data_IF_164634272234
#
_entry.id   IF_164634272234
#
_cell.length_a   1.000
_cell.length_b   1.000
_cell.length_c   1.000
_cell.angle_alpha   90.00
_cell.angle_beta   90.00
_cell.angle_gamma   90.00
#
_symmetry.space_group_name_H-M   'P 1'
#
loop_
_entity.id
_entity.type
_entity.pdbx_description
1 polymer ?
#
# COMPACT_ATOMS: atom_id res chain seq x y z
N UNK A 1 1.63 -0.87 -17.06
CA UNK A 1 1.20 -2.41 -15.88
C UNK A 1 1.93 -2.90 -15.50
N UNK A 2 3.42 -3.23 -15.10
CA UNK A 2 4.23 -4.10 -14.53
C UNK A 2 4.40 -3.86 -13.33
N UNK A 3 3.98 -2.14 -12.75
CA UNK A 3 3.72 -2.72 -11.37
C UNK A 3 2.09 -3.25 -10.42
N UNK A 4 1.49 -2.88 -11.29
CA UNK A 4 -0.15 -3.73 -11.27
C UNK A 4 0.07 -5.04 -10.89
N UNK A 5 0.77 -5.53 -12.23
CA UNK A 5 0.83 -6.91 -12.56
C UNK A 5 1.35 -7.59 -10.93
N UNK A 6 2.61 -7.31 -10.66
CA UNK A 6 3.57 -7.64 -9.31
C UNK A 6 2.78 -7.28 -8.19
N UNK A 7 1.55 -6.78 -8.00
CA UNK A 7 0.90 -7.04 -6.65
C UNK A 7 -0.08 -7.89 -6.90
N UNK A 8 -0.50 -8.52 -8.05
CA UNK A 8 -1.35 -9.23 -8.31
C UNK A 8 -1.52 -10.35 -7.52
N UNK A 9 -0.38 -11.49 -7.55
CA UNK A 9 -0.50 -12.44 -6.90
C UNK A 9 -0.92 -12.07 -5.13
N UNK A 10 0.04 -11.26 -4.47
CA UNK A 10 -0.84 -11.22 -3.41
C UNK A 10 -1.88 -10.64 -3.42
N UNK A 11 -2.46 -9.70 -3.98
CA UNK A 11 -4.10 -9.26 -3.71
C UNK A 11 -4.72 -10.38 -3.47
N UNK A 12 -4.59 -11.48 -4.63
CA UNK A 12 -5.41 -12.60 -5.44
C UNK A 12 -5.56 -13.79 -4.28
N UNK A 13 -4.54 -13.51 -3.65
CA UNK A 13 -3.85 -14.72 -2.23
C UNK A 13 -4.97 -14.26 -1.01
N UNK A 14 -5.10 -12.70 -1.09
CA UNK A 14 -5.95 -12.39 0.28
C UNK A 14 -7.23 -12.55 0.01
N UNK A 15 -7.76 -12.36 -1.55
CA UNK A 15 -9.23 -12.69 -1.87
C UNK A 15 -9.74 -13.72 -1.50
N UNK A 16 -8.90 -14.81 -2.01
CA UNK A 16 -8.85 -16.32 -2.10
C UNK A 16 -9.25 -16.96 -0.61
N UNK A 17 -8.32 -16.06 0.50
CA UNK A 17 -8.92 -16.28 1.69
C UNK A 17 -9.94 -15.46 2.55
N UNK A 18 -10.43 -15.05 1.57
CA UNK A 18 -12.08 -14.17 1.90
C UNK A 18 -11.66 -12.82 2.55
N UNK A 19 -10.41 -12.09 2.60
CA UNK A 19 -9.49 -11.13 2.88
C UNK A 19 -10.50 -9.82 2.11
N UNK A 20 -11.00 -9.14 3.71
CA UNK A 20 -11.34 -7.44 2.76
C UNK A 20 -10.31 -6.91 2.68
N UNK A 21 -9.65 -6.35 1.57
CA UNK A 21 -8.68 -5.91 1.25
C UNK A 21 -8.66 -4.11 0.69
N UNK A 22 -7.69 -3.39 1.79
CA UNK A 22 -7.38 -2.03 1.63
C UNK A 22 -6.46 -1.76 0.80
N UNK A 23 -6.33 -1.06 -0.15
CA UNK A 23 -5.25 -0.72 -1.28
C UNK A 23 -4.60 0.88 -0.86
N UNK A 24 -3.47 0.42 -0.44
CA UNK A 24 -2.62 2.27 -0.48
C UNK A 24 -1.90 2.18 -1.77
N UNK A 25 -0.96 3.05 -2.15
CA UNK A 25 -0.28 3.83 -3.09
C UNK A 25 -0.28 4.90 -3.48
N UNK A 26 0.94 5.60 -3.94
CA UNK A 26 0.98 6.61 -4.60
C UNK A 26 1.58 6.40 -5.91
N UNK A 27 1.82 7.76 -6.52
CA UNK A 27 1.89 8.57 -7.76
C UNK A 27 2.22 9.47 -7.67
N UNK A 28 3.74 9.93 -8.18
CA UNK A 28 4.52 11.18 -8.54
C UNK A 28 4.74 11.57 -7.13
N UNK A 29 4.88 12.94 -7.54
CA UNK A 29 5.48 13.61 -5.67
C UNK A 29 4.11 15.03 -5.67
N UNK A 30 3.40 15.08 -5.43
CA UNK A 30 2.05 15.98 -5.40
C UNK A 30 2.29 17.01 -4.07
N UNK A 31 3.75 16.37 -3.22
CA UNK A 31 3.89 17.54 -2.31
C UNK A 31 2.69 17.90 -1.33
N UNK A 32 2.12 17.10 -1.20
CA UNK A 32 0.96 17.12 0.28
C UNK A 32 -0.14 17.43 -0.15
N UNK A 33 -0.27 17.65 -1.91
CA UNK A 33 -1.74 18.34 -2.13
C UNK A 33 -2.23 17.67 -2.99
N UNK A 34 -3.85 18.08 -3.49
CA UNK A 34 -4.11 16.81 -4.52
C UNK A 34 -3.92 17.54 -5.44
N UNK A 35 -3.51 16.42 -6.42
CA UNK A 35 -3.44 17.20 -7.97
C UNK A 35 -3.88 15.93 -9.26
N UNK A 36 -4.86 16.72 -9.87
CA UNK A 36 -5.50 15.44 -10.46
C UNK A 36 -4.84 14.65 -11.67
N UNK A 37 -4.13 14.82 -11.79
CA UNK A 37 -2.89 13.96 -13.16
C UNK A 37 -2.37 12.69 -12.07
N UNK A 38 -2.18 13.19 -10.73
CA UNK A 38 -1.51 11.86 -9.96
C UNK A 38 -2.45 11.17 -9.43
N UNK A 39 -4.12 11.51 -9.66
CA UNK A 39 -5.12 10.50 -8.86
C UNK A 39 -4.68 9.44 -9.25
N UNK A 40 -4.97 8.13 -8.64
CA UNK A 40 -5.11 6.48 -8.46
C UNK A 40 -6.44 6.14 -8.96
N UNK A 41 -7.37 7.21 -9.91
CA UNK A 41 -9.03 6.41 -10.34
C UNK A 41 -8.47 6.34 -11.36
N UNK A 42 -7.26 6.47 -12.02
CA UNK A 42 -7.49 5.21 -13.17
C UNK A 42 -6.69 3.66 -13.31
N UNK A 43 -6.18 4.04 -11.62
CA UNK A 43 -6.33 2.39 -11.35
C UNK A 43 -6.70 1.36 -11.05
N UNK A 44 -7.58 1.94 -10.19
CA UNK A 44 -9.33 0.91 -10.42
C UNK A 44 -9.57 -0.04 -11.44
N UNK A 45 -10.15 0.90 -12.57
CA UNK A 45 -10.70 -0.40 -13.59
C UNK A 45 -9.23 -1.10 -13.83
N UNK A 46 -8.09 -1.11 -14.36
CA UNK A 46 -6.98 -1.57 -14.18
C UNK A 46 -6.72 -3.17 -13.38
N UNK A 47 -6.93 -2.70 -12.33
CA UNK A 47 -7.08 -3.29 -11.06
C UNK A 47 -8.20 -4.61 -10.96
N UNK A 48 -9.74 -3.90 -11.55
CA UNK A 48 -10.81 -4.76 -11.79
C UNK A 48 -9.97 -5.66 -12.44
N UNK A 49 -10.03 -5.08 -13.68
CA UNK A 49 -9.66 -5.95 -15.01
C UNK A 49 -8.57 -7.29 -14.13
N UNK A 50 -7.63 -7.02 -13.94
CA UNK A 50 -6.70 -7.96 -13.52
C UNK A 50 -6.93 -8.58 -12.47
N UNK A 51 -7.82 -8.27 -11.59
CA UNK A 51 -8.33 -9.31 -10.45
C UNK A 51 -9.96 -9.98 -10.88
N UNK A 52 -10.49 -9.89 -11.78
CA UNK A 52 -11.90 -10.25 -11.83
C UNK A 52 -13.06 -9.99 -11.13
N UNK A 53 -12.58 -9.27 -10.01
CA UNK A 53 -13.58 -8.34 -8.82
C UNK A 53 -13.62 -7.13 -9.10
N UNK A 54 -15.24 -7.12 -8.41
CA UNK A 54 -15.46 -4.93 -8.30
C UNK A 54 -13.93 -4.73 -7.59
N UNK A 55 -13.51 -3.28 -7.91
CA UNK A 55 -12.33 -2.20 -6.99
C UNK A 55 -13.37 -0.90 -6.77
N UNK A 56 -13.51 -0.89 -5.47
CA UNK A 56 -14.21 0.43 -4.99
C UNK A 56 -12.80 1.55 -5.00
N UNK A 57 -13.37 2.36 -5.39
CA UNK A 57 -12.46 3.87 -5.42
C UNK A 57 -13.40 5.03 -4.58
N UNK A 58 -12.45 5.62 -3.66
CA UNK A 58 -13.36 6.91 -3.07
C UNK A 58 -11.82 8.00 -3.47
N UNK A 59 -12.21 8.90 -4.14
CA UNK A 59 -11.87 9.85 -4.55
C UNK A 59 -11.31 11.38 -3.55
N UNK A 60 -11.27 10.79 -2.82
CA UNK A 60 -11.01 11.57 -1.18
C UNK A 60 -9.62 12.10 -1.15
N UNK A 61 -9.23 13.70 -1.13
CA UNK A 61 -8.13 14.54 -1.39
C UNK A 61 -7.69 14.16 0.55
N UNK A 62 -8.23 13.66 1.32
CA UNK A 62 -8.00 13.58 2.57
C UNK A 62 -7.56 11.94 2.74
N UNK A 63 -7.76 11.16 1.59
CA UNK A 63 -7.17 9.93 1.45
C UNK A 63 -7.62 8.56 2.99
N UNK A 64 -8.12 9.83 3.95
CA UNK A 64 -8.52 8.74 5.10
C UNK A 64 -9.50 9.58 6.02
N UNK A 65 -10.41 10.27 4.73
CA UNK A 65 -11.42 10.98 5.52
C UNK A 65 -12.87 10.33 5.32
N UNK A 66 -14.05 10.95 6.18
CA UNK A 66 -15.42 10.62 6.43
C UNK A 66 -15.59 9.28 5.55
N UNK A 67 -15.81 9.59 4.37
CA UNK A 67 -16.69 8.89 3.01
C UNK A 67 -15.19 7.71 2.92
N UNK A 68 -14.50 7.67 3.03
CA UNK A 68 -13.43 6.81 2.79
C UNK A 68 -13.30 6.07 4.20
N UNK A 69 -13.79 6.30 5.20
CA UNK A 69 -13.62 5.46 6.73
C UNK A 69 -15.66 4.82 6.23
N UNK A 70 -16.48 5.48 5.75
CA UNK A 70 -17.89 4.74 5.66
C UNK A 70 -17.60 3.87 4.75
N UNK A 71 -16.89 4.04 3.43
CA UNK A 71 -16.87 2.94 2.69
C UNK A 71 -15.84 1.63 2.53
N UNK A 72 -14.91 1.66 3.74
CA UNK A 72 -13.61 0.89 4.14
C UNK A 72 -14.70 0.40 5.42
N UNK A 73 -15.50 0.95 6.49
CA UNK A 73 -16.28 -0.09 6.97
C UNK A 73 -16.88 -0.69 6.58
N UNK A 74 -17.84 -0.67 5.59
CA UNK A 74 -18.69 -0.94 4.41
C UNK A 74 -18.16 -2.57 3.81
N UNK A 75 -17.33 -2.56 3.69
CA UNK A 75 -15.89 -3.50 3.28
C UNK A 75 -16.84 -4.95 3.14
N UNK A 76 -17.11 -5.53 2.38
CA UNK A 76 -17.02 -7.02 2.57
C UNK A 76 -15.96 -8.10 2.76
N UNK A 77 -15.97 -9.57 2.41
CA UNK A 77 -15.30 -10.40 2.75
C UNK A 77 -15.27 -10.41 0.86
N UNK A 78 -14.13 -10.37 0.55
CA UNK A 78 -13.44 -10.38 -1.00
C UNK A 78 -13.77 -9.41 -1.98
N UNK A 79 -14.05 -8.16 -0.91
CA UNK A 79 -14.03 -7.24 -1.76
C UNK A 79 -12.34 -6.03 -1.33
N UNK A 80 -12.55 -5.40 -2.44
CA UNK A 80 -11.31 -4.82 -2.75
C UNK A 80 -11.87 -2.79 -2.42
N UNK A 81 -10.90 -2.07 -1.65
CA UNK A 81 -11.08 -0.95 -2.03
C UNK A 81 -9.88 0.08 -1.95
N UNK A 82 -9.67 0.80 -3.01
CA UNK A 82 -8.33 1.45 -3.35
C UNK A 82 -8.58 2.95 -3.08
N UNK A 83 -7.23 3.15 -1.98
CA UNK A 83 -7.40 4.72 -1.51
C UNK A 83 -6.68 5.57 -2.00
N UNK A 84 -6.79 6.67 -2.53
CA UNK A 84 -6.74 7.94 -3.39
C UNK A 84 -4.99 7.84 -2.87
N UNK A 85 -4.53 8.76 -3.93
CA UNK A 85 -2.55 8.69 -3.68
C UNK A 85 -2.79 9.27 -2.16
N UNK A 86 -1.66 8.50 -1.01
CA UNK A 86 -1.27 8.48 -0.22
C UNK A 86 -0.39 10.19 0.17
N UNK A 87 -0.06 10.58 -0.67
CA UNK A 87 0.65 11.65 -1.08
C UNK A 87 0.19 12.65 -0.67
N UNK A 88 -0.75 12.65 -1.19
CA UNK A 88 -2.03 14.26 -0.89
C UNK A 88 -1.56 14.47 0.04
N UNK A 89 -1.79 13.36 1.06
CA UNK A 89 -1.09 13.65 2.92
C UNK A 89 -0.01 14.56 2.90
N UNK A 90 0.72 15.41 3.12
CA UNK A 90 1.92 16.25 3.28
C UNK A 90 2.58 15.21 4.90
N UNK A 91 1.89 14.63 5.75
CA UNK A 91 2.60 13.52 6.85
C UNK A 91 2.99 12.92 6.14
N UNK A 92 2.41 12.06 4.94
CA UNK A 92 3.12 10.47 4.48
C UNK A 92 4.53 9.95 4.08
N UNK A 93 5.40 11.28 4.18
CA UNK A 93 6.60 11.08 3.96
C UNK A 93 7.58 11.96 4.97
N UNK A 94 6.82 12.45 6.10
CA UNK A 94 7.37 12.66 7.40
C UNK A 94 7.20 12.20 8.80
N UNK A 95 7.26 10.46 8.55
CA UNK A 95 6.74 9.55 9.61
C UNK A 95 8.06 9.75 10.28
N UNK A 96 8.09 10.15 12.00
CA UNK A 96 9.19 10.09 12.25
C UNK A 96 10.06 11.38 12.17
N UNK A 97 9.31 12.19 11.50
CA UNK A 97 10.03 13.95 11.61
C UNK A 97 8.72 14.79 12.09
N UNK A 98 7.57 14.71 12.27
CA UNK A 98 6.33 14.88 12.27
C UNK A 98 5.44 14.25 13.21
N UNK A 99 4.95 15.02 14.33
CA UNK A 99 3.84 14.42 15.45
C UNK A 99 2.10 13.86 14.52
N UNK A 100 2.09 15.12 13.56
CA UNK A 100 0.98 15.00 12.35
C UNK A 100 1.26 13.29 11.36
N UNK A 101 2.22 12.80 11.25
CA UNK A 101 2.50 12.12 10.56
C UNK A 101 2.38 10.40 11.40
N UNK A 102 2.40 10.50 12.69
CA UNK A 102 1.96 9.41 13.31
C UNK A 102 0.52 9.36 13.50
N UNK A 103 -0.57 10.20 13.68
CA UNK A 103 -2.00 10.49 13.79
C UNK A 103 -2.19 9.79 12.18
N UNK A 104 -1.57 10.28 11.11
CA UNK A 104 -2.19 9.73 9.70
C UNK A 104 -1.79 8.32 9.26
N UNK A 105 -0.60 7.90 10.23
CA UNK A 105 -0.22 6.00 10.20
C UNK A 105 -1.32 5.95 10.93
N UNK A 106 -1.83 6.22 12.15
CA UNK A 106 -2.95 5.44 13.04
C UNK A 106 -4.26 5.64 11.98
N UNK A 107 -4.61 6.65 11.25
CA UNK A 107 -5.75 6.80 10.92
C UNK A 107 -5.58 5.26 9.58
N UNK A 108 -4.39 5.21 9.02
CA UNK A 108 -4.36 4.58 7.85
C UNK A 108 -4.89 2.87 8.57
N UNK A 109 -4.00 2.63 9.81
CA UNK A 109 -4.47 1.59 10.11
C UNK A 109 -5.73 0.90 10.60
N UNK A 110 -6.26 2.11 11.22
CA UNK A 110 -7.99 1.73 11.50
C UNK A 110 -9.11 1.85 10.19
N UNK A 111 -8.54 2.29 9.19
CA UNK A 111 -9.63 1.71 8.20
C UNK A 111 -9.54 0.27 8.26
N UNK A 112 -8.87 -0.60 8.39
CA UNK A 112 -8.80 -1.97 8.61
C UNK A 112 -9.12 -2.42 10.05
N UNK A 113 -9.58 -2.07 11.01
CA UNK A 113 -9.28 -2.02 11.97
C UNK A 113 -8.19 -2.24 12.96
N UNK A 114 -6.86 -2.00 12.66
CA UNK A 114 -5.85 -2.03 13.02
C UNK A 114 -4.85 -3.69 12.96
N UNK A 115 -6.17 -4.27 12.19
CA UNK A 115 -5.72 -5.77 11.43
C UNK A 115 -4.34 -6.31 10.81
N UNK A 116 -4.37 -6.68 9.96
CA UNK A 116 -2.94 -7.12 8.87
C UNK A 116 -2.55 -6.01 8.06
N UNK A 117 -1.35 -5.73 8.56
CA UNK A 117 -0.74 -4.59 7.39
C UNK A 117 0.25 -6.14 6.42
N UNK A 118 0.23 -5.58 5.25
CA UNK A 118 0.98 -6.60 4.38
C UNK A 118 1.84 -5.33 3.73
N UNK A 119 3.22 -5.69 3.62
CA UNK A 119 4.18 -4.47 2.88
C UNK A 119 4.43 -5.21 1.50
N UNK A 120 4.20 -5.13 -0.07
CA UNK A 120 4.48 -5.74 -1.22
C UNK A 120 5.30 -4.19 -1.86
N UNK A 121 5.34 -3.30 -1.35
CA UNK A 121 6.18 -1.85 -1.96
C UNK A 121 7.85 -1.94 -1.55
N UNK A 122 8.26 -2.94 -2.55
CA UNK A 122 9.50 -2.99 -2.67
C UNK A 122 10.51 -1.88 -2.89
N UNK A 123 10.04 -0.83 -3.95
CA UNK A 123 10.46 0.28 -4.09
C UNK A 123 10.31 1.72 -2.84
N UNK A 124 9.52 1.68 -2.23
CA UNK A 124 9.41 2.79 -0.97
C UNK A 124 10.33 1.51 0.19
N UNK A 125 10.39 0.30 0.10
CA UNK A 125 10.77 -0.38 1.48
C UNK A 125 12.13 0.83 2.48
N UNK A 126 12.72 1.24 1.03
CA UNK A 126 14.05 2.15 2.23
C UNK A 126 13.55 3.11 2.64
N UNK A 127 12.23 3.47 2.86
CA UNK A 127 11.75 4.45 3.34
C UNK A 127 10.83 5.19 4.51
N UNK A 128 11.03 5.76 5.07
CA UNK A 128 10.08 5.57 6.31
C UNK A 128 8.36 6.82 6.46
N UNK A 129 8.03 6.18 5.24
CA UNK A 129 6.93 6.39 5.28
C UNK A 129 5.74 6.05 6.55
N UNK A 130 4.29 7.23 6.51
CA UNK A 130 3.07 6.47 7.22
C UNK A 130 2.54 5.72 6.56
N UNK A 131 2.55 5.14 5.30
CA UNK A 131 1.83 4.02 4.70
C UNK A 131 2.80 2.40 5.26
N UNK A 132 4.28 2.93 4.98
CA UNK A 132 4.87 1.36 5.17
C UNK A 132 5.60 1.38 6.52
N UNK A 133 5.98 2.48 7.14
CA UNK A 133 6.72 2.17 8.22
C UNK A 133 5.89 2.76 9.47
N UNK A 134 5.25 3.78 9.53
CA UNK A 134 4.42 3.97 10.51
C UNK A 134 2.71 3.72 10.89
N UNK A 135 2.18 2.45 9.55
CA UNK A 135 1.21 2.02 10.14
C UNK A 135 1.38 0.50 10.90
N UNK A 136 3.04 0.25 10.97
CA UNK A 136 3.27 -1.21 11.57
C UNK A 136 3.24 -0.74 13.13
N UNK A 137 3.27 -0.23 13.36
CA UNK A 137 3.07 0.27 15.15
C UNK A 137 1.46 0.05 15.31
N UNK A 138 0.24 0.49 14.79
CA UNK A 138 -0.72 0.40 14.85
C UNK A 138 -1.46 -0.83 14.59
N UNK A 139 -0.90 -1.72 13.50
CA UNK A 139 -1.82 -2.79 13.17
C UNK A 139 -0.97 -3.86 13.83
N UNK A 140 -2.12 -5.25 14.38
CA UNK A 140 -2.21 -6.17 14.92
C UNK A 140 -0.80 -7.30 14.34
N UNK A 141 -0.67 -7.48 13.07
CA UNK A 141 -0.11 -8.60 12.62
C UNK A 141 0.71 -7.45 11.39
N UNK A 142 2.16 -7.44 11.12
CA UNK A 142 2.96 -7.11 9.82
C UNK A 142 3.47 -8.56 9.12
N UNK A 143 3.32 -8.28 7.36
CA UNK A 143 3.61 -9.24 7.09
C UNK A 143 4.33 -8.88 5.68
N UNK A 144 4.65 -9.42 4.98
CA UNK A 144 5.57 -9.06 3.47
C UNK A 144 4.38 -9.89 2.39
N UNK A 145 3.98 -9.25 1.49
CA UNK A 145 3.68 -9.73 -0.15
C UNK A 145 4.49 -10.84 -0.87
N UNK A 146 4.08 -11.62 -2.09
CA UNK A 146 5.12 -12.02 -2.46
C UNK A 146 6.12 -11.07 -3.54
N UNK A 147 5.81 -10.04 -3.85
CA UNK A 147 6.68 -9.04 -4.18
C UNK A 147 7.81 -9.18 -3.34
N UNK A 148 8.05 -8.61 -2.42
CA UNK A 148 8.30 -8.28 -0.90
C UNK A 148 9.08 -9.58 -0.83
N UNK A 149 8.56 -10.40 -0.84
CA UNK A 149 9.40 -11.69 -0.29
C UNK A 149 10.62 -12.52 -1.66
N UNK A 150 10.11 -12.07 -2.57
CA UNK A 150 10.92 -12.66 -3.61
C UNK A 150 12.05 -11.82 -3.52
N UNK A 151 11.68 -10.08 -3.58
CA UNK A 151 13.06 -9.71 -3.22
C UNK A 151 13.79 -9.55 -2.43
N UNK A 152 13.51 -10.05 -1.13
CA UNK A 152 14.17 -10.42 -0.14
C UNK A 152 15.22 -11.34 -0.19
N UNK A 153 14.52 -12.39 -1.02
CA UNK A 153 14.61 -14.05 -1.30
C UNK A 153 16.02 -13.73 -2.46
N UNK A 154 16.24 -12.96 -3.15
CA UNK A 154 17.16 -12.45 -4.20
C UNK A 154 18.19 -12.36 -3.93
N UNK A 155 17.74 -10.83 -3.05
CA UNK A 155 18.90 -9.73 -2.63
C UNK A 155 19.78 -10.08 -1.54
N UNK A 156 18.91 -11.11 -0.86
CA UNK A 156 19.42 -11.74 0.58
C UNK A 156 20.62 -12.73 0.24
N UNK A 157 20.61 -13.71 -1.16
CA UNK A 157 21.16 -14.82 -1.29
C UNK A 157 21.64 -14.04 -1.53
N UNK A 158 22.59 -12.96 -2.75
CA UNK A 158 22.86 -12.39 -3.53
C UNK A 158 24.28 -11.37 -2.81
N UNK A 159 23.93 -11.02 -1.34
CA UNK A 159 24.86 -10.87 0.01
C UNK A 159 25.44 -11.50 0.46
N UNK A 160 24.79 -12.95 1.25
CA UNK A 160 24.59 -13.74 1.84
C UNK A 160 25.63 -14.62 1.47
N UNK A 161 25.52 -14.99 0.02
CA UNK A 161 25.68 -16.55 -1.09
C UNK A 161 26.17 -16.13 -2.45
N UNK A 162 27.27 -15.25 -2.87
CA UNK A 162 26.91 -14.75 -4.02
C UNK A 162 27.60 -15.71 -4.93
N UNK A 163 27.10 -15.76 -5.97
CA UNK A 163 27.80 -16.77 -6.86
C UNK A 163 28.81 -15.66 -8.02
N UNK A 164 29.62 -16.12 -8.07
CA UNK A 164 31.17 -15.70 -8.32
C UNK A 164 31.35 -15.69 -9.59
N UNK A 165 31.86 -14.93 -10.63
CA UNK A 165 32.09 -13.34 -10.22
C UNK A 165 30.73 -12.46 -9.62
N UNK A 166 30.40 -11.70 -8.87
CA UNK A 166 29.78 -10.77 -8.15
C UNK A 166 30.08 -9.08 -8.41
N UNK A 167 29.44 -9.04 -9.21
CA UNK A 167 29.85 -7.23 -9.14
C UNK A 167 28.38 -6.48 -9.22
N UNK A 168 28.37 -5.51 -8.42
CA UNK A 168 27.06 -4.17 -8.36
C UNK A 168 27.86 -2.89 -8.64
N UNK A 169 27.22 -2.68 -9.71
CA UNK A 169 27.44 -0.82 -10.29
C UNK A 169 26.04 0.02 -10.12
#
# INVERSE_FOLDING_TARGET
YNRIDGAIPTIKKLLDQGARVILCSHLGKPKGEPVPEMSLAPVAPALKERLGVEVKFVDDPKVTGEETKKVAAELKDGEVLLLQNTRYRGEETKYGKDEKADAYAKELAELCDCGVFVNDAFGTAHRAHCSNVGVTKYTKENVVGYLMEKEIKFLGQAVEIPVRPFVVI
#
